data_IF_289384772469
#
_entry.id   IF_289384772469
#
_cell.length_a   1.000
_cell.length_b   1.000
_cell.length_c   1.000
_cell.angle_alpha   90.00
_cell.angle_beta   90.00
_cell.angle_gamma   90.00
#
_symmetry.space_group_name_H-M   'P 1'
#
loop_
_entity.id
_entity.type
_entity.pdbx_description
1 polymer ?
#
# COMPACT_ATOMS: atom_id res chain seq x y z
N UNK A 1 19.07 -4.54 -6.77
CA UNK A 1 18.21 -3.58 -6.04
C UNK A 1 17.24 -3.04 -6.99
N UNK A 2 15.80 -2.78 -6.51
CA UNK A 2 15.02 -2.29 -6.89
C UNK A 2 15.18 -1.01 -8.34
N UNK A 3 14.07 -1.14 -8.86
CA UNK A 3 14.29 0.46 -9.81
C UNK A 3 13.85 1.41 -9.20
N UNK A 4 13.05 1.84 -8.22
CA UNK A 4 12.84 3.10 -7.46
C UNK A 4 13.55 2.91 -6.72
N UNK A 5 13.76 2.35 -5.95
CA UNK A 5 14.56 1.83 -4.26
C UNK A 5 16.43 2.90 -4.65
N UNK A 6 16.83 2.42 -6.11
CA UNK A 6 17.94 3.07 -6.69
C UNK A 6 18.25 3.99 -6.82
N UNK A 7 17.01 4.89 -7.65
CA UNK A 7 16.48 6.26 -7.99
C UNK A 7 16.71 7.18 -6.71
N UNK A 8 15.55 6.45 -5.77
CA UNK A 8 15.92 7.43 -4.43
C UNK A 8 16.79 7.62 -3.98
N UNK A 9 17.67 6.36 -4.10
CA UNK A 9 19.32 6.28 -3.19
C UNK A 9 19.57 7.48 -3.94
N UNK A 10 20.06 7.06 -5.30
CA UNK A 10 20.80 8.24 -6.25
C UNK A 10 20.35 9.73 -5.66
N UNK A 11 19.09 9.91 -5.81
CA UNK A 11 18.71 11.30 -5.66
C UNK A 11 19.05 12.00 -4.29
N UNK A 12 19.00 11.31 -2.92
CA UNK A 12 19.22 11.88 -2.11
C UNK A 12 20.36 12.09 -2.04
N UNK A 13 21.51 11.32 -2.48
CA UNK A 13 22.94 11.13 -1.79
C UNK A 13 23.40 12.46 -2.98
N UNK A 14 23.07 12.59 -3.91
CA UNK A 14 23.20 14.10 -5.39
C UNK A 14 22.64 15.19 -4.58
N UNK A 15 21.11 15.18 -4.03
CA UNK A 15 20.49 16.19 -3.20
C UNK A 15 21.80 16.97 -2.20
N UNK A 16 22.17 15.76 -1.34
CA UNK A 16 23.17 15.82 -0.27
C UNK A 16 24.65 16.39 -0.65
N UNK A 17 25.10 15.83 -1.44
CA UNK A 17 26.76 16.51 -2.28
C UNK A 17 25.89 18.04 -2.70
N UNK A 18 24.99 18.73 -2.89
CA UNK A 18 24.53 19.72 -3.56
C UNK A 18 24.20 20.66 -2.54
N UNK A 19 23.70 20.17 -1.46
CA UNK A 19 23.62 20.89 -0.06
C UNK A 19 24.88 21.61 0.23
N UNK A 20 26.06 20.88 0.23
CA UNK A 20 27.28 21.41 0.76
C UNK A 20 28.10 22.22 -0.38
N UNK A 21 27.48 22.06 -1.39
CA UNK A 21 28.29 22.77 -2.42
C UNK A 21 27.84 24.04 -2.75
N UNK A 22 26.31 24.18 -2.94
CA UNK A 22 25.37 25.49 -4.05
C UNK A 22 24.89 25.62 -2.16
N UNK A 23 25.55 26.80 -2.01
CA UNK A 23 25.15 27.95 -0.78
C UNK A 23 23.75 28.19 -1.26
N UNK A 24 22.99 28.61 -0.15
CA UNK A 24 21.44 28.38 -0.20
C UNK A 24 20.13 27.70 -0.63
N UNK A 25 20.64 26.34 -1.00
CA UNK A 25 19.98 25.44 -1.14
C UNK A 25 18.97 24.63 -0.37
N UNK A 26 19.44 24.73 0.68
CA UNK A 26 18.77 24.29 1.73
C UNK A 26 18.11 24.84 2.06
N UNK A 27 18.10 26.43 2.39
CA UNK A 27 16.88 27.28 3.16
C UNK A 27 15.48 26.97 2.06
N UNK A 28 16.05 27.44 0.36
CA UNK A 28 15.62 27.15 -0.47
C UNK A 28 14.48 25.64 -0.59
N UNK A 29 14.97 24.97 -0.32
CA UNK A 29 14.40 23.53 -0.20
C UNK A 29 13.63 23.09 0.96
N UNK A 30 13.55 23.11 2.15
CA UNK A 30 13.50 22.96 3.46
C UNK A 30 12.06 23.77 4.19
N UNK A 31 11.26 22.57 4.28
CA UNK A 31 9.94 22.88 4.83
C UNK A 31 9.91 23.66 5.73
N UNK A 32 8.86 24.63 5.54
CA UNK A 32 8.56 25.35 7.05
C UNK A 32 7.12 25.51 6.87
N UNK A 33 6.17 24.51 7.41
CA UNK A 33 4.66 24.54 7.25
C UNK A 33 4.33 26.15 7.06
N UNK A 34 4.20 26.90 8.34
CA UNK A 34 4.22 28.19 8.04
C UNK A 34 4.08 28.84 6.56
N UNK A 35 5.17 28.94 5.40
CA UNK A 35 5.52 29.38 4.51
C UNK A 35 4.76 28.30 3.26
N UNK A 36 4.28 27.45 3.38
CA UNK A 36 3.87 26.55 2.53
C UNK A 36 3.69 27.01 1.33
N UNK A 37 2.37 28.12 1.64
CA UNK A 37 1.40 28.16 0.60
C UNK A 37 2.58 29.56 -0.27
N UNK A 38 3.72 30.01 0.09
CA UNK A 38 4.70 30.88 -0.74
C UNK A 38 5.87 30.00 -1.26
N UNK A 39 5.88 28.82 -0.77
CA UNK A 39 6.86 27.66 -1.07
C UNK A 39 6.31 26.29 -1.47
N UNK A 40 5.93 25.60 -2.14
CA UNK A 40 4.81 24.88 -2.16
C UNK A 40 5.39 23.69 -2.40
N UNK A 41 6.89 23.79 -3.32
CA UNK A 41 7.73 22.63 -3.42
C UNK A 41 8.35 22.33 -2.41
N UNK A 42 8.06 23.08 -1.45
CA UNK A 42 8.74 22.46 -0.05
C UNK A 42 8.15 21.00 0.34
N UNK A 43 6.91 20.41 -0.13
CA UNK A 43 6.06 19.82 0.75
C UNK A 43 6.90 18.36 0.09
N UNK A 44 7.43 18.95 -0.92
CA UNK A 44 8.28 17.39 -1.84
C UNK A 44 9.96 17.43 -1.51
N UNK A 45 10.86 18.62 -1.52
CA UNK A 45 11.93 18.85 -1.85
C UNK A 45 12.42 18.28 -0.27
N UNK A 46 12.08 18.83 0.90
CA UNK A 46 12.32 18.78 1.77
C UNK A 46 12.97 17.12 2.56
N UNK A 47 12.17 16.27 1.52
CA UNK A 47 12.66 14.53 1.85
C UNK A 47 13.57 14.45 1.36
N UNK A 48 14.39 15.25 0.41
CA UNK A 48 15.82 14.72 0.14
C UNK A 48 16.73 15.81 0.77
N UNK A 49 16.78 16.22 1.80
CA UNK A 49 18.46 17.02 2.40
C UNK A 49 17.99 16.33 3.48
N UNK A 50 19.44 16.88 4.11
CA UNK A 50 19.43 16.04 5.16
C UNK A 50 20.73 16.31 6.13
N UNK A 51 20.66 16.74 7.75
CA UNK A 51 21.49 17.68 8.30
C UNK A 51 22.66 17.23 8.38
N UNK A 52 23.21 15.87 8.02
CA UNK A 52 24.53 15.70 7.96
C UNK A 52 24.61 14.12 7.91
N UNK A 53 25.81 13.67 7.66
CA UNK A 53 26.19 12.42 7.31
C UNK A 53 25.72 11.10 8.18
N UNK A 54 25.22 11.16 9.48
CA UNK A 54 24.61 10.09 10.32
C UNK A 54 22.89 9.68 9.97
N UNK A 55 22.58 11.32 9.64
CA UNK A 55 21.29 11.59 9.00
C UNK A 55 20.52 11.05 7.74
N UNK A 56 21.62 11.06 6.92
CA UNK A 56 21.58 10.43 5.40
C UNK A 56 21.48 9.05 5.19
N UNK A 57 22.97 8.68 6.13
CA UNK A 57 23.35 7.08 6.11
C UNK A 57 22.02 6.33 7.32
N UNK A 58 21.66 6.75 8.11
CA UNK A 58 20.63 6.20 8.67
C UNK A 58 19.11 6.05 7.32
N UNK A 59 18.90 6.73 7.01
CA UNK A 59 17.97 7.04 5.80
C UNK A 59 17.74 5.92 4.75
N UNK A 60 19.19 6.19 4.28
CA UNK A 60 19.49 5.61 3.49
C UNK A 60 19.87 3.84 3.53
N UNK A 61 20.28 3.85 4.81
CA UNK A 61 20.54 2.09 5.12
C UNK A 61 18.95 1.55 5.21
N UNK A 62 18.36 2.41 5.85
CA UNK A 62 16.82 1.45 6.07
C UNK A 62 15.92 1.70 4.42
N UNK A 63 16.36 2.45 4.03
CA UNK A 63 15.47 2.37 2.11
C UNK A 63 16.42 1.43 1.69
N UNK A 64 17.78 1.03 1.80
CA UNK A 64 18.14 -0.21 0.68
C UNK A 64 18.05 -1.35 1.77
N UNK A 65 17.61 -1.59 2.61
CA UNK A 65 17.10 -3.20 3.39
C UNK A 65 15.83 -2.92 3.12
N UNK A 66 15.14 -2.37 3.58
CA UNK A 66 13.50 -2.50 3.96
C UNK A 66 12.85 -2.21 2.34
N UNK A 67 13.22 -1.48 1.24
CA UNK A 67 12.85 -0.94 -0.15
C UNK A 67 12.66 -2.21 -1.05
N UNK A 68 13.35 -2.58 -1.27
CA UNK A 68 13.68 -3.24 -2.57
C UNK A 68 12.63 -4.50 -2.55
N UNK A 69 12.45 -4.99 -0.38
CA UNK A 69 10.94 -6.10 -0.72
C UNK A 69 9.97 -5.36 -0.80
N UNK A 70 9.96 -4.35 -0.58
CA UNK A 70 8.83 -3.85 -0.46
C UNK A 70 7.90 -3.01 -1.83
N UNK A 71 9.09 -2.91 -2.88
CA UNK A 71 8.99 -2.38 -3.91
C UNK A 71 8.88 -3.70 -4.65
N UNK A 72 9.37 -4.83 -5.01
CA UNK A 72 9.14 -6.13 -5.20
C UNK A 72 7.51 -6.50 -4.84
N UNK A 73 6.74 -6.27 -4.01
CA UNK A 73 5.69 -6.71 -3.44
C UNK A 73 4.17 -5.94 -3.80
N UNK A 74 4.93 -4.32 -4.25
CA UNK A 74 3.88 -3.94 -4.54
C UNK A 74 3.89 -3.35 -5.98
N UNK A 75 4.58 -3.84 -6.36
CA UNK A 75 5.31 -3.06 -7.70
C UNK A 75 5.81 -1.65 -7.58
N UNK A 76 6.75 -1.38 -9.05
CA UNK A 76 7.18 0.01 -8.37
C UNK A 76 6.60 1.31 -8.66
N UNK A 77 5.25 1.26 -9.13
CA UNK A 77 4.94 2.47 -9.28
C UNK A 77 3.81 2.81 -8.08
N UNK A 78 3.06 1.83 -7.45
CA UNK A 78 2.87 1.78 -5.89
C UNK A 78 4.28 2.00 -4.93
N UNK A 79 4.89 1.38 -4.82
CA UNK A 79 5.86 1.87 -4.15
C UNK A 79 6.48 3.29 -4.20
N UNK A 80 6.99 3.87 -5.10
CA UNK A 80 6.93 5.32 -5.19
C UNK A 80 5.56 6.07 -4.83
N UNK A 81 4.44 5.77 -4.88
CA UNK A 81 2.77 6.29 -4.53
C UNK A 81 3.06 5.78 -3.21
N UNK A 82 3.65 5.31 -2.01
CA UNK A 82 4.01 4.97 -0.93
C UNK A 82 4.43 5.75 -0.87
N UNK A 83 6.24 6.08 -1.00
CA UNK A 83 7.57 6.88 -0.64
C UNK A 83 6.52 8.10 -0.86
N UNK A 84 6.28 8.71 -1.82
CA UNK A 84 5.74 10.26 -2.02
C UNK A 84 4.26 10.47 -1.07
N UNK A 85 3.43 9.65 -0.86
CA UNK A 85 2.16 10.13 -0.16
C UNK A 85 2.75 10.12 1.65
N UNK A 86 3.66 8.99 2.25
CA UNK A 86 4.17 9.32 3.24
C UNK A 86 4.89 10.25 3.46
N UNK A 87 6.15 10.80 2.87
CA UNK A 87 6.57 12.22 2.76
C UNK A 87 5.43 13.29 2.86
N UNK A 88 4.84 13.53 2.41
CA UNK A 88 3.95 14.27 1.66
C UNK A 88 2.95 14.54 3.09
N UNK A 89 2.13 13.24 3.54
CA UNK A 89 1.65 13.48 4.72
C UNK A 89 2.56 13.47 5.88
N UNK A 90 3.86 13.37 6.00
CA UNK A 90 4.85 13.89 6.97
C UNK A 90 5.14 15.43 6.69
N UNK A 91 5.22 15.92 5.59
CA UNK A 91 5.17 17.63 5.61
C UNK A 91 3.61 18.22 6.39
N UNK A 92 2.82 16.87 6.16
CA UNK A 92 1.08 18.17 6.18
C UNK A 92 1.25 17.61 7.54
N UNK A 93 1.31 16.71 8.48
CA UNK A 93 1.03 16.34 10.01
C UNK A 93 2.16 17.28 10.75
N UNK A 94 3.02 18.17 10.14
CA UNK A 94 4.45 18.65 10.91
C UNK A 94 3.56 20.12 11.00
N UNK A 95 2.42 20.35 10.31
CA UNK A 95 1.44 21.86 11.05
C UNK A 95 0.86 21.83 12.19
N UNK A 96 1.19 20.74 13.20
CA UNK A 96 1.22 20.87 14.14
C UNK A 96 2.28 21.83 15.27
N UNK A 97 3.88 21.76 14.29
CA UNK A 97 4.96 22.57 14.59
C UNK A 97 4.76 23.58 13.34
N UNK A 98 3.94 24.59 12.82
CA UNK A 98 3.86 25.45 11.91
C UNK A 98 5.41 26.12 11.54
N UNK A 99 6.09 26.53 12.39
CA UNK A 99 7.00 27.57 12.40
C UNK A 99 8.40 26.23 12.86
N UNK A 100 8.46 25.42 12.57
CA UNK A 100 9.46 24.60 12.63
C UNK A 100 10.22 24.08 11.07
N UNK A 101 11.47 23.73 11.35
CA UNK A 101 12.15 23.57 9.78
C UNK A 101 12.38 22.41 9.93
N UNK A 102 11.75 21.57 8.78
CA UNK A 102 11.99 19.97 8.76
C UNK A 102 12.64 20.15 7.46
N UNK A 103 13.49 18.55 7.16
CA UNK A 103 14.42 18.31 6.25
C UNK A 103 14.59 16.89 6.80
N UNK A 104 14.64 16.22 5.73
CA UNK A 104 15.07 14.81 5.90
C UNK A 104 13.91 13.34 5.26
N UNK A 105 14.76 12.70 4.94
CA UNK A 105 13.34 11.52 3.87
C UNK A 105 12.70 10.65 4.69
N UNK A 106 13.12 10.92 6.41
CA UNK A 106 12.68 9.91 7.53
C UNK A 106 11.48 9.55 7.31
N UNK A 107 10.20 10.83 7.15
CA UNK A 107 8.29 10.66 7.49
C UNK A 107 8.05 9.31 5.98
N UNK A 108 9.54 9.65 4.50
CA UNK A 108 8.61 8.79 3.64
C UNK A 108 9.40 7.41 4.05
N UNK A 109 10.41 7.28 4.33
CA UNK A 109 11.05 5.66 5.19
C UNK A 109 10.36 5.11 5.68
N UNK A 110 9.92 6.02 7.14
CA UNK A 110 9.00 5.56 8.40
C UNK A 110 8.16 4.51 7.40
N UNK A 111 7.19 5.39 6.18
CA UNK A 111 6.26 4.74 5.76
C UNK A 111 6.36 3.53 4.97
N UNK A 112 7.52 3.33 3.87
CA UNK A 112 8.57 2.15 3.77
C UNK A 112 8.84 0.97 5.07
N UNK A 113 9.54 1.09 6.00
CA UNK A 113 9.48 0.49 7.30
C UNK A 113 7.93 -0.11 7.52
N UNK A 114 7.03 1.05 7.80
CA UNK A 114 5.23 0.65 8.19
C UNK A 114 4.98 -0.96 7.11
N UNK A 115 5.00 -0.73 5.90
CA UNK A 115 4.73 -1.44 4.75
C UNK A 115 5.81 -2.53 5.00
N UNK A 116 6.56 -2.87 5.05
CA UNK A 116 7.85 -3.97 5.48
C UNK A 116 7.16 -4.71 6.89
N UNK A 117 6.89 -4.09 7.57
CA UNK A 117 6.56 -4.25 9.18
C UNK A 117 4.83 -5.22 8.69
N UNK A 118 4.31 -4.20 8.20
CA UNK A 118 2.92 -4.90 7.78
C UNK A 118 2.80 -6.04 6.69
N UNK A 119 3.41 -6.30 5.83
CA UNK A 119 4.16 -7.74 4.81
C UNK A 119 4.77 -8.71 5.43
N UNK A 120 5.58 -8.38 6.53
CA UNK A 120 6.48 -9.07 7.04
C UNK A 120 7.04 -9.21 8.58
N UNK A 121 5.42 -8.77 9.53
CA UNK A 121 5.55 -8.72 10.57
C UNK A 121 6.78 -8.95 11.57
N UNK A 122 6.75 -10.66 11.40
CA UNK A 122 8.02 -11.29 12.54
C UNK A 122 9.29 -11.26 11.63
N UNK A 123 10.19 -10.72 10.53
CA UNK A 123 10.86 -10.86 10.42
C UNK A 123 11.75 -9.49 11.36
N UNK A 124 12.95 -10.23 11.67
CA UNK A 124 13.86 -10.12 12.39
C UNK A 124 15.10 -8.77 11.86
N UNK A 125 15.30 -7.68 12.38
CA UNK A 125 15.35 -6.97 12.11
C UNK A 125 16.98 -7.23 13.22
N UNK A 126 18.03 -6.51 12.70
CA UNK A 126 19.24 -6.64 13.71
C UNK A 126 19.80 -5.33 13.99
N UNK A 127 19.06 -4.77 14.67
CA UNK A 127 19.50 -3.53 15.23
C UNK A 127 20.84 -3.43 15.63
N UNK A 128 21.90 -2.58 15.48
CA UNK A 128 23.63 -2.44 15.27
C UNK A 128 24.02 -3.74 15.09
N UNK A 129 23.21 -4.72 14.01
CA UNK A 129 24.02 -5.93 14.22
C UNK A 129 23.98 -7.26 14.69
N UNK A 130 23.26 -6.24 15.77
CA UNK A 130 23.46 -7.18 17.22
C UNK A 130 22.00 -7.71 17.59
N UNK A 131 20.92 -7.01 17.95
CA UNK A 131 19.51 -7.48 18.91
C UNK A 131 18.93 -7.47 17.51
N UNK A 132 18.62 -8.49 17.70
CA UNK A 132 16.95 -9.13 16.44
C UNK A 132 15.92 -8.20 17.72
N UNK A 133 14.98 -7.48 16.69
CA UNK A 133 13.48 -6.81 17.04
C UNK A 133 12.88 -7.65 15.57
N UNK A 134 11.96 -7.66 15.41
CA UNK A 134 11.19 -8.13 14.70
C UNK A 134 10.27 -7.19 14.17
N UNK A 135 9.80 -6.70 12.58
CA UNK A 135 9.54 -5.10 12.09
C UNK A 135 8.11 -5.10 13.22
N UNK A 136 7.47 -5.56 13.13
CA UNK A 136 6.38 -5.17 13.52
C UNK A 136 6.73 -4.21 15.75
N UNK A 137 7.69 -4.85 16.31
CA UNK A 137 7.97 -4.04 17.34
C UNK A 137 8.76 -2.99 17.11
N UNK A 138 9.36 -3.22 16.12
CA UNK A 138 10.51 -1.66 15.35
C UNK A 138 9.07 -0.74 14.85
N UNK A 139 8.13 -1.02 14.73
CA UNK A 139 7.31 0.56 14.00
C UNK A 139 6.34 0.46 15.19
N UNK A 140 6.05 -0.29 16.55
CA UNK A 140 5.21 0.21 17.57
C UNK A 140 6.25 0.67 18.00
N UNK A 141 7.80 0.22 18.76
CA UNK A 141 8.77 1.48 19.55
C UNK A 141 9.12 2.70 19.07
N UNK A 142 8.92 2.92 17.78
CA UNK A 142 9.54 3.92 16.87
C UNK A 142 8.04 5.15 17.07
N UNK A 143 7.42 4.58 17.18
CA UNK A 143 5.68 5.26 16.90
C UNK A 143 5.40 5.79 18.50
N UNK A 144 5.76 4.68 19.51
CA UNK A 144 5.38 5.19 20.95
C UNK A 144 7.18 5.83 21.17
N UNK A 145 8.29 6.26 21.04
CA UNK A 145 9.28 7.13 21.10
C UNK A 145 8.51 8.60 20.64
N UNK A 146 8.20 8.68 19.32
CA UNK A 146 7.87 9.60 18.41
C UNK A 146 7.16 10.51 19.63
N UNK A 147 5.63 9.62 19.95
CA UNK A 147 4.57 10.61 20.62
C UNK A 147 5.17 10.69 22.24
N UNK A 148 5.93 9.96 22.72
CA UNK A 148 6.04 10.45 24.41
C UNK A 148 7.65 11.53 23.68
N UNK A 149 8.18 12.08 22.72
CA UNK A 149 9.36 12.64 22.62
C UNK A 149 8.16 13.95 22.37
N UNK A 150 7.19 14.06 21.15
CA UNK A 150 6.36 15.39 20.87
C UNK A 150 6.12 15.69 22.31
N UNK A 151 5.55 15.12 23.64
CA UNK A 151 4.57 15.27 24.49
C UNK A 151 6.18 16.22 25.73
N UNK A 152 7.28 15.26 25.40
CA UNK A 152 8.34 16.00 26.57
C UNK A 152 8.86 17.67 25.93
N UNK A 153 8.77 17.86 24.69
CA UNK A 153 9.43 19.42 24.35
C UNK A 153 10.60 19.15 24.12
N UNK A 154 11.14 17.65 23.60
CA UNK A 154 12.82 17.37 23.30
C UNK A 154 12.65 17.78 21.84
N UNK A 155 12.77 18.49 20.85
CA UNK A 155 13.06 18.33 19.05
C UNK A 155 11.56 17.78 18.96
N UNK A 156 10.51 18.04 19.01
CA UNK A 156 9.21 17.20 18.72
C UNK A 156 8.62 17.58 16.94
N UNK A 157 9.49 18.37 16.20
CA UNK A 157 9.54 18.93 15.10
C UNK A 157 9.40 17.18 14.40
N UNK A 158 10.46 16.75 14.04
CA UNK A 158 10.70 15.77 13.61
C UNK A 158 9.86 14.35 13.58
N UNK A 159 9.26 14.26 14.84
CA UNK A 159 8.69 13.36 15.64
C UNK A 159 6.91 13.15 14.86
N UNK A 160 6.57 14.37 14.76
CA UNK A 160 5.01 15.01 13.66
C UNK A 160 5.10 14.28 12.41
N UNK A 161 6.80 14.40 11.88
CA UNK A 161 6.97 14.41 10.02
C UNK A 161 6.93 12.72 9.98
N UNK A 162 7.31 12.04 11.07
CA UNK A 162 7.61 10.55 11.21
C UNK A 162 6.29 9.77 11.36
N UNK A 163 5.31 10.31 12.30
CA UNK A 163 3.99 9.84 12.85
C UNK A 163 3.13 9.98 11.81
N UNK A 164 3.11 11.78 10.70
CA UNK A 164 2.66 12.08 9.41
C UNK A 164 2.81 10.38 8.36
N UNK A 165 3.90 10.24 8.44
CA UNK A 165 4.74 9.15 7.55
C UNK A 165 4.04 7.89 7.64
N UNK A 166 3.83 7.64 8.54
CA UNK A 166 3.35 5.92 9.11
C UNK A 166 1.80 6.48 8.97
N UNK A 167 1.09 7.11 9.16
CA UNK A 167 -0.23 7.51 8.73
C UNK A 167 -0.69 7.32 7.53
N UNK A 168 0.12 7.99 6.70
CA UNK A 168 -0.04 8.66 5.27
C UNK A 168 0.18 6.90 4.94
N UNK A 169 1.44 6.09 5.01
CA UNK A 169 1.30 5.15 4.13
C UNK A 169 0.51 3.88 5.22
N UNK A 170 -0.33 3.87 6.28
CA UNK A 170 -1.03 3.09 6.74
C UNK A 170 -2.45 3.09 5.41
N UNK A 171 -2.98 4.36 5.73
CA UNK A 171 -4.19 4.76 4.98
C UNK A 171 -3.93 4.54 3.39
N UNK A 172 -2.95 4.49 3.06
CA UNK A 172 -2.71 3.95 1.49
C UNK A 172 -2.49 2.32 1.51
N UNK A 173 -1.73 1.83 1.97
CA UNK A 173 -1.50 0.71 1.96
C UNK A 173 -3.29 0.09 2.43
N UNK A 174 -4.04 0.44 2.99
CA UNK A 174 -5.81 0.13 3.14
C UNK A 174 -6.24 0.47 1.80
N UNK A 175 -6.28 1.24 1.12
CA UNK A 175 -6.76 1.84 0.00
C UNK A 175 -6.72 1.05 -1.24
N UNK A 176 -4.75 0.23 -1.36
CA UNK A 176 -4.72 -0.36 -1.92
C UNK A 176 -5.14 -1.85 -2.27
N UNK A 177 -5.62 -2.17 -0.48
CA UNK A 177 -5.97 -3.57 -0.18
C UNK A 177 -7.17 -3.68 -0.52
N UNK A 178 -7.98 -2.92 -0.07
CA UNK A 178 -9.88 -2.66 -0.59
C UNK A 178 -10.07 -2.31 -2.11
N UNK A 179 -9.10 -1.61 -2.69
CA UNK A 179 -8.86 -2.02 -4.15
C UNK A 179 -8.82 -3.35 -4.75
N UNK A 180 -8.10 -3.89 -4.19
CA UNK A 180 -7.51 -5.12 -4.79
C UNK A 180 -8.60 -6.10 -4.58
N UNK A 181 -9.19 -5.70 -3.55
CA UNK A 181 -10.28 -7.22 -3.03
C UNK A 181 -11.60 -6.68 -4.07
N UNK A 182 -11.81 -5.21 -3.85
CA UNK A 182 -12.91 -5.25 -5.03
C UNK A 182 -12.47 -5.87 -6.39
N UNK A 183 -11.42 -5.23 -6.81
CA UNK A 183 -11.37 -6.06 -8.44
C UNK A 183 -11.16 -7.80 -8.31
N UNK A 184 -11.24 -8.46 -7.44
CA UNK A 184 -11.17 -9.71 -7.60
C UNK A 184 -12.40 -10.16 -7.38
N UNK A 185 -13.11 -9.46 -6.44
CA UNK A 185 -15.01 -9.90 -6.45
C UNK A 185 -15.41 -9.51 -7.61
N UNK A 186 -15.38 -8.63 -8.20
CA UNK A 186 -15.87 -8.20 -9.37
C UNK A 186 -15.16 -8.69 -10.64
N UNK A 187 -14.02 -9.37 -10.67
CA UNK A 187 -13.68 -10.86 -11.25
C UNK A 187 -14.57 -12.10 -11.25
N UNK A 188 -14.40 -12.20 -10.14
CA UNK A 188 -14.95 -13.56 -9.52
C UNK A 188 -16.81 -13.40 -10.32
N UNK A 189 -17.25 -12.52 -10.03
CA UNK A 189 -18.74 -12.05 -10.38
C UNK A 189 -19.11 -12.15 -11.78
N UNK A 190 -17.71 -11.15 -12.56
CA UNK A 190 -17.88 -11.16 -14.01
C UNK A 190 -17.74 -11.96 -14.74
N UNK A 191 -16.89 -13.21 -14.07
CA UNK A 191 -15.96 -14.01 -14.72
C UNK A 191 -17.41 -14.93 -15.14
N UNK A 192 -17.51 -15.30 -16.10
CA UNK A 192 -18.66 -16.44 -16.51
C UNK A 192 -18.01 -17.61 -16.72
N UNK A 193 -18.79 -18.62 -15.96
CA UNK A 193 -18.10 -19.72 -15.68
C UNK A 193 -18.08 -20.43 -17.11
N UNK A 194 -16.99 -21.54 -16.81
CA UNK A 194 -16.70 -22.38 -17.90
C UNK A 194 -18.06 -22.96 -18.29
N UNK A 195 -18.44 -22.74 -20.20
CA UNK A 195 -19.67 -23.72 -20.26
C UNK A 195 -19.59 -25.01 -19.88
N UNK A 196 -18.81 -25.85 -19.66
CA UNK A 196 -18.52 -27.18 -18.82
C UNK A 196 -19.12 -27.04 -17.48
N UNK A 197 -19.24 -26.18 -16.72
CA UNK A 197 -19.83 -25.93 -15.44
C UNK A 197 -21.56 -25.41 -15.50
N UNK A 198 -22.32 -25.08 -17.22
CA UNK A 198 -23.76 -24.95 -17.21
C UNK A 198 -24.08 -26.17 -17.90
N UNK A 199 -23.15 -27.35 -18.25
CA UNK A 199 -23.47 -28.33 -19.39
C UNK A 199 -24.53 -28.71 -19.18
N UNK A 200 -24.61 -29.63 -17.58
CA UNK A 200 -24.90 -30.39 -16.71
C UNK A 200 -26.83 -29.93 -16.27
N UNK A 201 -27.10 -28.55 -17.06
CA UNK A 201 -28.11 -27.83 -16.89
C UNK A 201 -29.60 -28.84 -16.64
N UNK A 202 -29.30 -29.76 -17.14
CA UNK A 202 -30.56 -30.77 -17.37
C UNK A 202 -30.50 -31.77 -15.79
N UNK A 203 -29.90 -31.22 -14.92
CA UNK A 203 -29.80 -32.13 -13.79
C UNK A 203 -30.23 -31.28 -12.63
N UNK A 204 -30.59 -29.72 -13.10
CA UNK A 204 -30.64 -28.75 -12.10
C UNK A 204 -32.39 -29.22 -11.44
N UNK A 205 -32.04 -29.63 -10.07
CA UNK A 205 -33.39 -30.23 -9.56
C UNK A 205 -34.23 -28.77 -8.95
N UNK A 206 -35.31 -28.55 -9.33
CA UNK A 206 -36.38 -27.56 -9.28
C UNK A 206 -37.09 -27.25 -7.63
N UNK A 207 -37.24 -28.37 -7.38
CA UNK A 207 -37.90 -28.83 -6.14
C UNK A 207 -36.89 -28.57 -4.87
N UNK A 208 -35.54 -28.00 -5.22
CA UNK A 208 -34.74 -27.57 -3.99
C UNK A 208 -34.31 -26.27 -4.48
N UNK A 209 -34.85 -25.42 -5.21
CA UNK A 209 -34.59 -24.26 -5.59
C UNK A 209 -35.73 -23.34 -4.72
N UNK A 210 -35.29 -22.23 -3.95
CA UNK A 210 -35.97 -21.26 -3.01
C UNK A 210 -36.64 -20.61 -4.08
N UNK A 211 -38.69 -20.05 -3.77
CA UNK A 211 -39.47 -19.55 -4.63
C UNK A 211 -38.83 -18.87 -4.99
N UNK A 212 -38.14 -17.48 -4.23
CA UNK A 212 -37.90 -16.38 -4.96
C UNK A 212 -36.92 -16.29 -6.05
N UNK A 213 -36.00 -17.76 -6.89
CA UNK A 213 -35.38 -18.38 -7.69
C UNK A 213 -35.86 -18.72 -8.66
N UNK A 214 -36.93 -19.36 -8.33
CA UNK A 214 -37.46 -20.16 -9.09
C UNK A 214 -37.95 -19.52 -10.77
N UNK A 215 -38.79 -19.42 -10.66
CA UNK A 215 -39.01 -17.88 -12.01
C UNK A 215 -37.73 -17.30 -12.53
N UNK A 216 -36.86 -17.19 -12.12
CA UNK A 216 -35.34 -16.92 -13.26
C UNK A 216 -34.66 -17.71 -13.84
N UNK A 217 -34.90 -19.36 -12.80
CA UNK A 217 -34.32 -20.50 -13.38
C UNK A 217 -34.91 -21.20 -14.63
N UNK A 218 -36.25 -20.79 -14.51
CA UNK A 218 -37.04 -21.63 -14.95
C UNK A 218 -36.90 -20.39 -16.61
N UNK A 219 -37.04 -19.20 -16.57
CA UNK A 219 -36.95 -18.50 -17.96
C UNK A 219 -35.58 -18.83 -18.40
N UNK A 220 -34.52 -18.82 -17.21
CA UNK A 220 -33.15 -19.08 -18.17
C UNK A 220 -33.37 -20.61 -18.83
N UNK A 221 -33.70 -21.57 -17.94
CA UNK A 221 -33.86 -23.46 -18.40
C UNK A 221 -34.67 -22.99 -20.11
N UNK A 222 -35.85 -22.22 -20.27
CA UNK A 222 -36.31 -22.50 -21.09
C UNK A 222 -35.82 -21.62 -22.28
N UNK A 223 -35.34 -20.47 -22.35
CA UNK A 223 -34.51 -20.11 -23.11
C UNK A 223 -32.95 -21.07 -23.66
N UNK A 224 -32.54 -22.27 -22.88
CA UNK A 224 -31.56 -23.03 -23.19
C UNK A 224 -32.77 -23.86 -24.13
N UNK A 225 -33.65 -24.45 -23.89
CA UNK A 225 -34.32 -24.83 -24.51
C UNK A 225 -34.62 -24.31 -26.08
N UNK A 226 -34.93 -23.58 -26.25
CA UNK A 226 -35.13 -22.89 -27.41
C UNK A 226 -34.38 -22.56 -28.30
N UNK A 227 -33.12 -21.92 -27.63
CA UNK A 227 -32.21 -21.48 -28.08
C UNK A 227 -30.28 -21.94 -27.86
N UNK A 228 -30.50 -22.56 -27.18
CA UNK A 228 -29.62 -23.28 -26.67
C UNK A 228 -28.47 -22.76 -25.71
N UNK A 229 -27.55 -23.15 -25.25
CA UNK A 229 -26.33 -22.57 -24.13
C UNK A 229 -25.54 -21.73 -24.73
N UNK A 230 -25.28 -21.59 -25.67
CA UNK A 230 -24.50 -20.55 -26.46
C UNK A 230 -25.26 -18.98 -26.44
N UNK A 231 -26.65 -19.22 -26.47
CA UNK A 231 -27.60 -17.68 -26.08
C UNK A 231 -27.63 -17.40 -24.66
N UNK A 232 -26.78 -17.82 -23.41
CA UNK A 232 -27.14 -17.23 -22.50
C UNK A 232 -26.22 -15.97 -22.10
N UNK A 233 -26.18 -15.12 -21.71
CA UNK A 233 -25.39 -13.66 -21.38
C UNK A 233 -24.38 -14.28 -19.93
N UNK A 234 -23.31 -13.60 -19.87
CA UNK A 234 -22.40 -14.45 -18.73
C UNK A 234 -23.10 -14.03 -17.26
N UNK A 235 -23.95 -13.21 -17.06
CA UNK A 235 -24.57 -13.24 -15.77
C UNK A 235 -25.33 -14.53 -16.06
N UNK A 236 -26.77 -15.10 -17.00
CA UNK A 236 -27.34 -15.91 -16.76
C UNK A 236 -26.42 -17.17 -16.20
N UNK A 237 -25.40 -17.21 -17.00
CA UNK A 237 -24.62 -18.24 -16.96
C UNK A 237 -24.09 -18.47 -15.18
N UNK A 238 -23.50 -17.55 -14.60
CA UNK A 238 -23.29 -17.31 -13.37
C UNK A 238 -24.41 -17.46 -12.63
N UNK A 239 -25.34 -17.21 -12.87
CA UNK A 239 -26.61 -17.43 -11.93
C UNK A 239 -26.94 -18.70 -11.85
N UNK A 240 -27.21 -19.59 -13.09
CA UNK A 240 -27.63 -20.83 -13.63
C UNK A 240 -26.54 -22.31 -12.83
N UNK A 241 -25.19 -21.65 -12.45
CA UNK A 241 -24.27 -22.48 -12.16
C UNK A 241 -24.30 -22.55 -10.79
N UNK A 242 -24.99 -21.50 -10.00
CA UNK A 242 -25.34 -21.55 -8.39
C UNK A 242 -26.24 -23.04 -8.45
N UNK A 243 -27.29 -23.53 -9.30
CA UNK A 243 -28.14 -24.70 -9.31
C UNK A 243 -27.62 -25.76 -9.82
N UNK A 244 -26.74 -25.98 -10.71
CA UNK A 244 -26.40 -26.97 -11.43
C UNK A 244 -25.50 -27.75 -10.22
N UNK A 245 -25.37 -28.88 -10.54
CA UNK A 245 -24.36 -30.18 -9.28
C UNK A 245 -23.11 -29.81 -9.51
N UNK A 246 -21.76 -29.92 -9.13
CA UNK A 246 -20.85 -29.83 -9.29
C UNK A 246 -20.29 -31.07 -10.37
N UNK A 247 -20.17 -31.26 -11.36
CA UNK A 247 -19.26 -32.10 -11.88
C UNK A 247 -18.20 -32.52 -11.59
N UNK A 248 -18.33 -33.93 -10.81
CA UNK A 248 -17.21 -34.46 -10.11
C UNK A 248 -16.66 -34.29 -8.89
N UNK A 249 -17.09 -35.12 -7.98
CA UNK A 249 -16.87 -36.13 -6.73
C UNK A 249 -15.78 -37.25 -7.24
N UNK A 250 -15.01 -37.16 -7.61
CA UNK A 250 -14.48 -38.42 -7.62
C UNK A 250 -13.94 -38.46 -6.48
N UNK A 251 -13.82 -40.22 -6.57
CA UNK A 251 -13.30 -40.08 -4.54
C UNK A 251 -12.15 -40.29 -4.71
N UNK A 252 -11.55 -39.31 -4.05
CA UNK A 252 -10.09 -39.06 -3.89
C UNK A 252 -9.87 -40.99 -3.02
N UNK A 253 -9.04 -41.37 -4.17
CA UNK A 253 -8.32 -42.50 -4.13
C UNK A 253 -6.92 -42.46 -3.43
#
# INVERSE_FOLDING_TARGET
>A
MTPWVKRLLVANIVVFFLQQTVGGLTDALILLPSALLQRPWTMVTYMFLHHGLGHIFGNMIALYFFGPRVEERLGSERFFALYMISGISGALVSFLTPNALILGASGAVFGVTLAFARFWPRDQIYIWGVLPVEARWLVVGYTLYSLFAVRGGGGGVAHFAHLGGFAGAFLYLQFVARNAAGKRWQKQVTSAPPAKAVADWSKVDRSSIHEVNRGEVDRILDKISATGLASLSPQERLFLSNFVPPDDRKPLS
#
